data_IF_411807602401
#
_entry.id   IF_411807602401
#
_cell.length_a   1.000
_cell.length_b   1.000
_cell.length_c   1.000
_cell.angle_alpha   90.00
_cell.angle_beta   90.00
_cell.angle_gamma   90.00
#
_symmetry.space_group_name_H-M   'P 1'
#
loop_
_entity.id
_entity.type
_entity.pdbx_description
1 polymer ?
#
# COMPACT_ATOMS: atom_id res chain seq x y z
N UNK A 1 0.09 17.55 -6.54
CA UNK A 1 0.95 16.31 -6.97
C UNK A 1 1.44 15.55 -5.59
N UNK A 2 0.98 14.71 -5.22
CA UNK A 2 1.38 13.97 -3.94
C UNK A 2 3.25 13.41 -3.94
N UNK A 3 3.72 13.74 -3.13
CA UNK A 3 5.17 13.37 -3.38
C UNK A 3 5.31 12.62 -1.67
N UNK A 4 5.36 11.12 -1.84
CA UNK A 4 5.67 10.70 -0.80
C UNK A 4 7.07 9.87 -0.74
N UNK A 5 7.67 10.07 0.78
CA UNK A 5 9.36 9.21 0.53
C UNK A 5 8.57 8.32 2.00
N UNK A 6 9.39 7.07 2.09
CA UNK A 6 9.85 5.94 3.10
C UNK A 6 10.45 5.15 3.00
N UNK A 7 10.37 4.10 4.31
CA UNK A 7 11.49 3.27 3.77
C UNK A 7 10.11 1.66 3.91
N UNK A 8 10.45 1.12 2.38
CA UNK A 8 9.58 -0.08 2.54
C UNK A 8 9.70 -1.11 3.35
N UNK A 9 8.83 -1.45 4.01
CA UNK A 9 8.45 -3.03 4.78
C UNK A 9 7.62 -3.97 4.07
N UNK A 10 7.87 -4.85 3.40
CA UNK A 10 7.39 -5.83 2.06
C UNK A 10 7.29 -7.08 2.76
N UNK A 11 6.08 -7.91 2.47
CA UNK A 11 5.62 -9.14 2.80
C UNK A 11 4.16 -9.45 1.82
N UNK A 12 4.02 -10.86 1.46
CA UNK A 12 2.52 -11.02 0.97
C UNK A 12 1.84 -11.23 1.66
N UNK A 13 1.71 -11.57 3.07
CA UNK A 13 0.78 -11.82 4.34
C UNK A 13 1.19 -10.50 4.68
N UNK A 14 0.00 -9.86 5.11
CA UNK A 14 0.09 -8.33 6.25
C UNK A 14 0.24 -8.88 7.43
N UNK A 15 -0.42 -9.87 8.21
CA UNK A 15 -0.56 -10.16 9.64
C UNK A 15 1.41 -10.32 10.01
N UNK A 16 1.97 -10.17 8.92
CA UNK A 16 3.85 -10.82 9.17
C UNK A 16 4.35 -9.61 9.31
N UNK A 17 3.96 -8.42 8.24
CA UNK A 17 4.15 -7.07 7.68
C UNK A 17 3.68 -6.20 9.21
N UNK A 18 2.80 -6.30 9.66
CA UNK A 18 2.23 -5.45 11.00
C UNK A 18 3.38 -5.70 11.77
N UNK A 19 4.00 -6.86 12.44
CA UNK A 19 4.56 -6.95 13.65
C UNK A 19 5.91 -6.21 13.16
N UNK A 20 6.25 -5.49 12.49
CA UNK A 20 7.64 -5.16 12.40
C UNK A 20 7.32 -3.79 11.45
N UNK A 21 6.42 -3.42 10.79
CA UNK A 21 6.26 -1.70 10.18
C UNK A 21 6.89 -1.32 11.59
N UNK A 22 7.36 -0.09 11.33
CA UNK A 22 7.26 1.38 12.78
C UNK A 22 6.57 2.87 11.22
N UNK A 23 6.31 3.60 12.50
CA UNK A 23 5.23 4.53 12.08
C UNK A 23 6.06 5.45 11.11
N UNK A 24 5.52 5.39 9.57
CA UNK A 24 5.48 6.53 8.80
C UNK A 24 6.64 5.63 7.79
N UNK A 25 6.37 4.44 7.80
CA UNK A 25 6.82 3.60 6.61
C UNK A 25 6.03 3.55 5.64
N UNK A 26 6.33 2.61 4.39
CA UNK A 26 5.29 2.56 3.35
C UNK A 26 5.46 0.73 3.38
N UNK A 27 4.30 0.90 3.24
CA UNK A 27 3.77 -0.91 3.58
C UNK A 27 3.56 -1.28 1.94
N UNK A 28 4.14 -2.54 2.06
CA UNK A 28 4.13 -3.41 0.42
C UNK A 28 3.45 -4.20 0.64
N UNK A 29 2.54 -4.93 0.04
CA UNK A 29 1.45 -6.06 0.14
C UNK A 29 1.27 -6.67 -0.99
N UNK A 30 0.50 -8.26 -1.00
CA UNK A 30 -0.46 -8.57 -1.79
C UNK A 30 -1.62 -8.94 -1.52
N UNK A 31 -2.61 -8.55 -1.27
CA UNK A 31 -3.75 -8.59 -0.52
C UNK A 31 -5.10 -8.33 -1.49
N UNK A 32 -5.10 -9.09 -1.98
CA UNK A 32 -6.67 -9.23 -3.01
C UNK A 32 -7.73 -8.69 -2.10
N UNK A 33 -8.77 -7.90 -2.50
CA UNK A 33 -9.60 -7.66 -1.69
C UNK A 33 -9.76 -7.42 0.01
N UNK A 34 -8.95 -6.34 0.10
CA UNK A 34 -7.97 -5.63 1.31
C UNK A 34 -9.22 -5.62 2.18
N UNK A 35 -9.71 -6.56 3.46
CA UNK A 35 -10.13 -6.37 4.27
C UNK A 35 -10.42 -4.94 5.20
N UNK A 36 -10.79 -5.07 6.31
CA UNK A 36 -11.18 -4.39 7.34
C UNK A 36 -10.01 -4.43 8.21
N UNK A 37 -9.85 -5.29 8.75
CA UNK A 37 -8.78 -6.01 9.94
C UNK A 37 -7.78 -5.82 9.32
N UNK A 38 -7.34 -5.83 8.29
CA UNK A 38 -6.22 -5.69 7.75
C UNK A 38 -5.73 -4.16 7.83
N UNK A 39 -6.94 -3.59 6.80
CA UNK A 39 -6.77 -1.91 6.81
C UNK A 39 -6.35 -1.49 8.36
N UNK A 40 -7.05 -1.62 9.42
CA UNK A 40 -6.78 -1.40 10.70
C UNK A 40 -5.49 -1.87 11.34
N UNK A 41 -4.64 -2.84 11.33
CA UNK A 41 -3.69 -2.90 11.89
C UNK A 41 -2.76 -2.18 10.86
N UNK A 42 -2.90 -1.64 9.87
CA UNK A 42 -2.05 -1.11 9.01
C UNK A 42 -2.17 0.48 9.31
N UNK A 43 -3.28 1.15 9.60
CA UNK A 43 -3.40 2.11 10.27
C UNK A 43 -3.57 2.64 11.93
N UNK A 44 -3.04 1.54 12.31
CA UNK A 44 -2.59 1.46 13.57
C UNK A 44 -1.38 1.00 14.15
N UNK A 45 -0.23 0.93 12.98
CA UNK A 45 0.70 0.93 12.82
C UNK A 45 1.44 2.17 12.21
N UNK A 46 0.71 3.25 11.46
CA UNK A 46 0.58 4.54 11.59
C UNK A 46 1.84 4.45 10.32
N UNK A 47 1.27 3.37 9.33
CA UNK A 47 1.77 3.78 7.99
C UNK A 47 1.93 4.89 7.19
N UNK A 48 2.75 5.12 6.63
CA UNK A 48 2.76 6.55 5.44
C UNK A 48 1.80 6.53 4.47
N UNK A 49 1.83 5.11 4.08
CA UNK A 49 1.31 4.62 2.35
C UNK A 49 1.07 3.21 2.67
N UNK A 50 0.35 2.75 1.60
CA UNK A 50 -0.35 1.48 1.37
C UNK A 50 0.19 0.97 -0.06
N UNK A 51 1.15 0.30 -0.62
CA UNK A 51 1.10 0.06 -2.34
C UNK A 51 1.06 -1.87 -2.15
N UNK A 52 -0.42 -1.44 -2.78
CA UNK A 52 -0.41 -3.25 -2.64
C UNK A 52 -0.76 -3.67 -4.55
N UNK A 53 -0.26 -4.93 -4.70
CA UNK A 53 0.55 -5.42 -5.80
C UNK A 53 -1.15 -6.32 -6.44
N UNK A 54 -1.89 -6.49 -5.67
CA UNK A 54 -3.29 -7.08 -6.08
C UNK A 54 -4.51 -5.83 -6.04
N UNK A 55 -5.54 -6.03 -6.68
CA UNK A 55 -6.44 -4.78 -6.73
C UNK A 55 -7.44 -5.36 -5.12
N UNK A 56 -6.94 -4.13 -4.94
CA UNK A 56 -7.86 -4.35 -2.98
C UNK A 56 -9.34 -3.94 -3.32
N UNK A 57 -10.42 -4.12 -4.63
CA UNK A 57 -11.53 -3.82 -4.71
C UNK A 57 -11.65 -4.52 -6.25
N UNK A 58 -11.69 -6.44 -6.17
CA UNK A 58 -11.90 -7.11 -7.37
C UNK A 58 -13.21 -7.25 -7.52
N UNK A 59 -14.27 -7.24 -6.66
CA UNK A 59 -15.39 -7.44 -7.22
C UNK A 59 -16.38 -8.30 -6.73
N UNK A 60 -16.92 -7.98 -5.82
CA UNK A 60 -18.23 -8.91 -4.60
C UNK A 60 -17.92 -7.56 -2.96
N UNK A 61 -18.97 -6.98 -3.04
CA UNK A 61 -19.49 -6.49 -1.93
C UNK A 61 -18.74 -4.88 -1.84
N UNK A 62 -18.89 -4.07 -0.73
CA UNK A 62 -18.20 -3.26 -0.48
C UNK A 62 -16.95 -3.64 0.71
N UNK A 63 -15.76 -3.12 -0.33
CA UNK A 63 -14.57 -4.01 0.99
C UNK A 63 -14.24 -2.62 2.10
N UNK A 64 -14.42 -2.72 2.93
CA UNK A 64 -14.25 -2.03 3.92
C UNK A 64 -12.67 -1.60 4.42
N UNK A 65 -11.98 -2.51 3.97
CA UNK A 65 -10.60 -1.84 3.69
C UNK A 65 -9.67 -0.83 3.02
N UNK A 66 -10.43 -0.65 1.63
CA UNK A 66 -9.99 0.69 1.18
C UNK A 66 -10.43 2.06 1.67
N UNK A 67 -11.47 1.67 1.70
CA UNK A 67 -12.87 2.61 2.94
C UNK A 67 -11.61 3.33 4.35
N UNK A 68 -11.35 1.99 5.10
CA UNK A 68 -10.39 2.28 6.46
C UNK A 68 -9.42 3.04 6.13
N UNK A 69 -8.40 2.66 5.12
CA UNK A 69 -7.21 3.22 4.82
C UNK A 69 -7.40 4.28 4.57
N UNK A 70 -8.71 5.32 3.39
CA UNK A 70 -9.10 6.24 2.96
C UNK A 70 -9.72 7.43 4.39
N UNK A 71 -10.66 6.84 5.02
CA UNK A 71 -10.57 7.61 6.18
C UNK A 71 -9.93 7.81 6.49
N UNK A 72 -9.14 7.03 7.28
CA UNK A 72 -7.75 7.44 8.05
C UNK A 72 -6.56 8.78 7.35
N UNK A 73 -6.70 8.83 6.37
CA UNK A 73 -5.74 9.78 5.24
C UNK A 73 -4.67 8.84 4.75
N UNK A 74 -4.79 7.66 4.85
CA UNK A 74 -3.41 6.63 4.11
C UNK A 74 -3.48 6.47 2.91
N UNK A 75 -2.82 6.88 2.37
CA UNK A 75 -1.89 6.91 0.91
C UNK A 75 -2.29 5.20 0.37
N UNK A 76 -3.26 5.05 -0.35
CA UNK A 76 -2.87 3.40 -1.31
C UNK A 76 -2.85 3.90 -2.68
N UNK A 77 -1.96 3.53 -2.97
CA UNK A 77 -1.45 2.92 -3.98
C UNK A 77 -1.80 1.46 -4.51
N UNK A 78 -2.87 1.43 -5.31
CA UNK A 78 -3.61 0.09 -5.56
C UNK A 78 -3.20 -0.80 -7.29
N UNK A 79 -3.59 -1.65 -7.02
CA UNK A 79 -2.94 -2.92 -7.91
C UNK A 79 -1.81 -2.56 -9.04
N UNK A 80 -0.65 -2.24 -8.23
CA UNK A 80 0.93 -2.37 -8.98
C UNK A 80 1.40 -3.32 -9.74
N UNK A 81 0.82 -4.61 -9.76
CA UNK A 81 1.32 -6.06 -10.03
C UNK A 81 2.28 -6.16 -9.21
N UNK A 82 2.65 -8.05 -9.24
CA UNK A 82 3.30 -8.51 -8.43
C UNK A 82 4.74 -8.35 -8.42
N UNK A 83 5.04 -7.69 -9.47
CA UNK A 83 6.86 -7.09 -9.44
C UNK A 83 7.16 -6.07 -8.33
N UNK A 84 6.26 -5.24 -7.70
CA UNK A 84 6.57 -4.33 -6.71
C UNK A 84 7.29 -5.57 -5.61
N UNK A 85 6.62 -7.17 -5.75
CA UNK A 85 7.57 -7.35 -4.32
C UNK A 85 8.90 -8.31 -4.81
N UNK A 86 8.76 -8.17 -6.02
CA UNK A 86 10.15 -9.00 -6.68
C UNK A 86 11.12 -7.48 -6.80
N UNK A 87 10.79 -6.54 -7.16
CA UNK A 87 11.62 -5.77 -7.55
C UNK A 87 12.11 -4.36 -5.84
N UNK A 88 11.51 -4.74 -5.32
CA UNK A 88 11.37 -3.93 -3.60
C UNK A 88 11.83 -4.86 -2.40
N UNK A 89 13.01 -4.43 -2.08
CA UNK A 89 13.53 -4.97 -0.84
C UNK A 89 12.95 -4.50 -0.08
N UNK A 90 12.76 -5.37 1.69
CA UNK A 90 12.43 -4.67 3.19
C UNK A 90 13.79 -3.73 2.91
N UNK A 91 13.59 -2.18 3.42
CA UNK A 91 14.71 -1.30 4.12
C UNK A 91 15.16 -0.35 2.76
N UNK A 92 14.75 -0.71 1.43
CA UNK A 92 15.13 -0.07 0.50
C UNK A 92 13.92 1.63 0.30
N UNK A 93 15.01 2.35 0.38
CA UNK A 93 14.03 3.68 -0.08
C UNK A 93 13.50 4.29 -1.18
N UNK A 94 11.91 4.27 -0.93
CA UNK A 94 11.02 4.04 -1.82
C UNK A 94 10.17 5.73 -2.06
N UNK A 95 9.92 6.03 -2.89
CA UNK A 95 9.08 7.82 -3.35
C UNK A 95 7.57 7.20 -4.04
N UNK A 96 6.54 7.26 -3.88
CA UNK A 96 5.27 7.54 -4.49
C UNK A 96 4.94 8.84 -5.42
N UNK A 97 5.00 8.87 -6.50
CA UNK A 97 4.76 10.15 -6.96
C UNK A 97 3.14 10.33 -8.14
N UNK A 98 2.34 10.64 -7.52
CA UNK A 98 1.05 10.21 -7.77
C UNK A 98 0.66 8.87 -8.18
N UNK A 99 0.61 8.17 -9.50
CA UNK A 99 0.39 6.69 -9.23
C UNK A 99 1.10 6.27 -9.83
N UNK A 100 2.92 6.47 -9.32
CA UNK A 100 3.59 5.69 -9.70
C UNK A 100 4.16 5.42 -8.33
N UNK A 101 4.98 4.38 -8.10
CA UNK A 101 6.54 3.68 -6.88
C UNK A 101 7.53 4.05 -8.03
N UNK A 102 8.54 4.74 -7.22
CA UNK A 102 10.07 4.67 -7.76
C UNK A 102 10.42 4.08 -6.62
N UNK A 103 11.65 3.23 -7.15
CA UNK A 103 13.54 2.61 -6.36
C UNK A 103 14.04 3.48 -7.20
N UNK A 104 15.09 4.45 -6.42
CA UNK A 104 16.24 5.26 -7.60
C UNK A 104 17.36 4.09 -8.01
N UNK A 105 17.27 3.92 -9.24
CA UNK A 105 18.24 3.15 -10.24
C UNK A 105 17.86 1.40 -9.95
N UNK A 106 16.94 1.85 -9.55
CA UNK A 106 16.16 0.15 -9.92
C UNK A 106 15.29 -0.69 -10.56
N UNK A 107 13.96 0.46 -10.16
CA UNK A 107 12.55 -0.02 -10.74
C UNK A 107 11.82 1.00 -10.29
N UNK A 108 10.77 1.00 -11.55
CA UNK A 108 9.47 1.84 -11.48
C UNK A 108 8.40 0.86 -11.37
N UNK A 109 7.21 1.68 -10.84
CA UNK A 109 5.81 0.46 -11.26
C UNK A 109 4.75 1.78 -11.25
N UNK A 110 3.68 1.13 -11.60
CA UNK A 110 2.34 2.35 -11.68
C UNK A 110 1.46 1.53 -10.75
N UNK A 111 0.14 1.99 -10.43
CA UNK A 111 -0.87 1.24 -9.88
C UNK A 111 -1.83 2.54 -9.92
N UNK A 112 -3.37 2.06 -8.99
CA UNK A 112 -4.23 3.38 -9.48
C UNK A 112 -4.27 3.80 -7.89
N UNK A 113 -4.90 5.23 -7.43
CA UNK A 113 -4.58 5.72 -6.72
C UNK A 113 -6.13 5.76 -5.57
N UNK A 114 -6.40 4.70 -4.49
CA UNK A 114 -7.53 4.77 -4.10
C UNK A 114 -8.27 6.06 -3.07
N UNK A 115 -8.92 7.00 -3.36
CA UNK A 115 -9.06 7.48 -2.69
C UNK A 115 -10.72 7.38 -2.28
N UNK A 116 -10.73 8.47 -1.11
CA UNK A 116 -12.86 8.58 -0.63
C UNK A 116 -13.61 8.84 -2.10
N UNK A 117 -13.11 9.42 -2.97
CA UNK A 117 -14.47 9.41 -4.09
C UNK A 117 -14.24 8.02 -4.93
N UNK A 118 -13.48 7.68 -4.85
CA UNK A 118 -12.84 6.21 -5.66
C UNK A 118 -13.53 4.79 -4.92
N UNK A 119 -13.62 4.58 -3.46
CA UNK A 119 -14.13 3.89 -2.84
C UNK A 119 -15.05 3.66 -2.23
N UNK A 120 -16.05 3.99 -2.97
CA UNK A 120 -18.07 4.93 -2.70
C UNK A 120 -18.53 4.11 -3.25
#
# INVERSE_FOLDING_TARGET
>A
MHLLRGTARVDRRTKNLVKRLQPNEIAIINHEDLDEVCAEALVEAKVKAVVNAAPSISGKYPNLGPLTLAEAGVYLLDNVGLEVLEKIREGDAVEIIGDRINVPEKWTGRGEILDMAKVK
#
